data_IF_136677305959
#
_entry.id   IF_136677305959
#
_cell.length_a   1.000
_cell.length_b   1.000
_cell.length_c   1.000
_cell.angle_alpha   90.00
_cell.angle_beta   90.00
_cell.angle_gamma   90.00
#
_symmetry.space_group_name_H-M   'P 1'
#
loop_
_entity.id
_entity.type
_entity.pdbx_description
1 polymer ?
#
# COMPACT_ATOMS: atom_id res chain seq x y z
N UNK A 1 -28.52 -25.64 8.35
CA UNK A 1 -27.79 -24.56 8.75
C UNK A 1 -26.64 -25.36 9.58
N UNK A 2 -25.51 -25.27 8.86
CA UNK A 2 -24.30 -25.98 9.72
C UNK A 2 -24.01 -24.53 11.05
N UNK A 3 -24.25 -24.85 12.24
CA UNK A 3 -24.01 -24.17 13.51
C UNK A 3 -22.61 -23.51 13.53
N UNK A 4 -22.08 -23.05 12.64
CA UNK A 4 -20.94 -21.95 12.43
C UNK A 4 -20.27 -21.80 13.79
N UNK A 5 -19.30 -22.47 13.75
CA UNK A 5 -17.91 -22.28 15.10
C UNK A 5 -17.61 -21.28 15.36
N UNK A 6 -18.21 -20.86 16.83
CA UNK A 6 -17.68 -19.86 17.39
C UNK A 6 -16.33 -19.36 17.37
N UNK A 7 -15.93 -18.11 17.05
CA UNK A 7 -15.19 -17.03 16.37
C UNK A 7 -13.53 -18.00 17.22
N UNK A 8 -13.69 -17.96 18.44
CA UNK A 8 -12.78 -18.52 19.41
C UNK A 8 -12.35 -20.29 18.90
N UNK A 9 -13.14 -20.62 18.56
CA UNK A 9 -13.21 -22.11 17.95
C UNK A 9 -12.85 -22.43 16.47
N UNK A 10 -12.76 -20.98 15.95
CA UNK A 10 -11.90 -21.26 14.76
C UNK A 10 -10.50 -20.69 14.48
N UNK A 11 -10.24 -19.82 15.56
CA UNK A 11 -9.58 -19.15 15.67
C UNK A 11 -8.39 -20.41 16.15
N UNK A 12 -8.61 -20.92 16.89
CA UNK A 12 -8.14 -22.06 17.14
C UNK A 12 -7.66 -23.08 16.24
N UNK A 13 -7.89 -23.38 15.17
CA UNK A 13 -7.58 -24.20 14.23
C UNK A 13 -6.68 -23.66 12.94
N UNK A 14 -6.47 -22.44 13.55
CA UNK A 14 -5.91 -22.02 12.70
C UNK A 14 -3.80 -22.35 12.48
N UNK A 15 -3.33 -22.39 11.29
CA UNK A 15 -1.87 -22.82 11.18
C UNK A 15 -1.13 -22.09 12.63
N UNK A 16 -0.17 -22.35 13.10
CA UNK A 16 0.90 -21.37 14.56
C UNK A 16 1.16 -19.84 13.45
N UNK A 17 1.76 -20.52 12.20
CA UNK A 17 2.55 -19.78 10.99
C UNK A 17 1.74 -18.60 10.89
N UNK A 18 0.32 -18.47 11.03
CA UNK A 18 -0.59 -17.21 10.74
C UNK A 18 -0.25 -16.10 11.84
N UNK A 19 0.04 -16.36 12.90
CA UNK A 19 -0.32 -15.25 14.04
C UNK A 19 1.07 -14.57 13.95
N UNK A 20 2.35 -15.60 13.57
CA UNK A 20 3.49 -14.52 13.29
C UNK A 20 3.83 -14.18 12.14
N UNK A 21 2.77 -14.01 11.30
CA UNK A 21 2.58 -13.36 9.85
C UNK A 21 1.87 -11.70 10.54
N UNK A 22 0.79 -12.31 11.31
CA UNK A 22 -0.22 -11.02 11.48
C UNK A 22 0.71 -9.97 12.63
N UNK A 23 1.69 -10.28 13.41
CA UNK A 23 1.99 -9.38 13.87
C UNK A 23 3.22 -8.97 13.13
N UNK A 24 3.77 -9.59 12.13
CA UNK A 24 5.10 -8.99 11.28
C UNK A 24 3.68 -8.17 10.46
N UNK A 25 2.44 -8.35 10.05
CA UNK A 25 2.28 -7.24 8.96
C UNK A 25 1.93 -5.97 9.60
N UNK A 26 1.49 -5.94 11.50
CA UNK A 26 0.96 -4.91 12.13
C UNK A 26 2.32 -4.41 12.01
N UNK A 27 3.50 -4.97 12.76
CA UNK A 27 5.29 -3.63 12.55
C UNK A 27 5.30 -3.49 11.55
N UNK A 28 5.58 -4.41 10.41
CA UNK A 28 5.42 -2.99 8.42
C UNK A 28 4.89 -2.07 8.27
N UNK A 29 3.42 -2.43 8.24
CA UNK A 29 2.42 -1.16 8.04
C UNK A 29 2.88 -0.03 9.20
N UNK A 30 2.63 -0.64 10.29
CA UNK A 30 2.93 0.53 11.61
C UNK A 30 4.29 1.44 11.21
N UNK A 31 5.47 0.87 10.10
CA UNK A 31 6.49 1.41 9.50
C UNK A 31 6.68 2.08 8.59
N UNK A 32 5.86 1.59 7.23
CA UNK A 32 5.71 1.85 6.03
C UNK A 32 4.86 3.43 6.62
N UNK A 33 3.86 3.63 7.36
CA UNK A 33 2.75 4.43 6.91
C UNK A 33 3.43 5.84 8.40
N UNK A 34 4.02 5.06 9.29
CA UNK A 34 4.58 5.87 10.68
C UNK A 34 5.73 6.94 9.61
N UNK A 35 6.65 6.55 8.72
CA UNK A 35 7.74 6.98 8.13
C UNK A 35 6.71 7.92 6.82
N UNK A 36 6.08 7.48 6.32
CA UNK A 36 5.65 8.18 5.23
C UNK A 36 4.54 9.86 6.04
N UNK A 37 3.83 9.18 7.16
CA UNK A 37 3.40 10.58 7.92
C UNK A 37 4.05 11.49 7.71
N UNK A 38 5.55 11.46 8.31
CA UNK A 38 6.12 12.47 8.46
C UNK A 38 7.21 13.17 7.55
N UNK A 39 7.14 12.03 6.27
CA UNK A 39 8.09 12.52 5.53
C UNK A 39 8.07 13.95 4.60
N UNK A 40 7.15 14.32 4.47
CA UNK A 40 6.69 15.86 3.65
C UNK A 40 7.14 17.08 4.47
N UNK A 41 6.94 16.76 5.73
CA UNK A 41 7.33 17.83 6.95
C UNK A 41 9.06 17.52 6.85
N UNK A 42 9.32 16.61 6.78
CA UNK A 42 11.32 15.98 7.12
C UNK A 42 11.55 17.14 5.94
N UNK A 43 11.11 16.62 4.29
CA UNK A 43 11.66 17.14 3.43
C UNK A 43 11.77 19.01 3.28
N UNK A 44 11.24 19.05 3.69
CA UNK A 44 10.77 20.78 4.06
C UNK A 44 11.15 21.43 5.11
N UNK A 45 11.46 20.95 6.21
CA UNK A 45 12.50 21.07 7.41
C UNK A 45 13.54 21.41 7.74
N UNK A 46 14.05 19.84 7.08
CA UNK A 46 15.43 19.27 7.30
C UNK A 46 16.60 19.78 5.51
N UNK A 47 15.93 19.12 4.69
CA UNK A 47 16.23 19.51 3.28
C UNK A 47 16.23 20.74 2.67
N UNK A 48 15.27 21.61 3.46
CA UNK A 48 14.81 23.01 3.26
C UNK A 48 14.15 23.70 1.78
N UNK A 49 13.59 22.12 1.40
CA UNK A 49 13.24 21.92 -0.11
C UNK A 49 11.72 22.90 -0.57
N UNK A 50 11.40 23.46 -1.18
CA UNK A 50 9.96 24.04 -1.35
C UNK A 50 8.49 22.86 -1.19
N UNK A 51 7.57 23.38 -1.03
CA UNK A 51 6.26 22.86 -0.80
C UNK A 51 6.16 21.65 -1.91
N UNK A 52 6.39 22.14 -3.34
CA UNK A 52 6.04 22.15 -4.29
C UNK A 52 7.18 20.63 -4.76
N UNK A 53 8.57 20.46 -4.17
CA UNK A 53 9.74 19.61 -4.61
C UNK A 53 9.40 18.68 -3.49
N UNK A 54 9.03 18.91 -2.43
CA UNK A 54 8.53 18.05 -1.31
C UNK A 54 7.51 16.78 -1.76
N UNK A 55 6.41 17.48 -2.24
CA UNK A 55 5.52 16.75 -2.83
C UNK A 55 5.85 16.10 -4.07
N UNK A 56 6.39 16.71 -4.75
CA UNK A 56 7.39 15.88 -6.11
C UNK A 56 7.79 14.47 -5.68
N UNK A 57 9.28 14.78 -3.97
CA UNK A 57 9.62 14.23 -3.72
C UNK A 57 9.04 12.33 -2.94
N UNK A 58 8.08 13.04 -2.22
CA UNK A 58 6.86 12.28 -1.84
C UNK A 58 6.46 11.62 -2.41
N UNK A 59 5.30 12.08 -4.01
CA UNK A 59 4.85 10.93 -4.39
C UNK A 59 5.51 10.02 -5.46
N UNK A 60 6.66 10.68 -5.75
CA UNK A 60 8.54 9.88 -6.29
C UNK A 60 8.59 8.60 -5.49
N UNK A 61 8.55 8.76 -4.13
CA UNK A 61 8.58 7.25 -3.40
C UNK A 61 7.02 6.41 -3.44
N UNK A 62 6.64 7.25 -3.17
CA UNK A 62 5.08 6.54 -3.24
C UNK A 62 5.15 5.77 -4.67
N UNK A 63 5.10 6.29 -5.94
CA UNK A 63 4.88 5.87 -7.23
C UNK A 63 5.82 4.19 -7.43
N UNK A 64 7.03 4.28 -6.60
CA UNK A 64 8.27 3.39 -6.66
C UNK A 64 7.64 2.19 -5.59
N UNK A 65 6.92 2.97 -4.63
CA UNK A 65 6.87 1.60 -3.79
C UNK A 65 5.51 0.49 -4.14
N UNK A 66 4.42 0.95 -5.08
CA UNK A 66 3.50 0.81 -5.69
C UNK A 66 3.77 0.29 -6.96
N UNK A 67 5.05 0.57 -7.69
CA UNK A 67 5.51 0.50 -9.09
C UNK A 67 6.39 -1.37 -8.53
N UNK A 68 6.64 -0.96 -7.90
CA UNK A 68 7.90 -2.62 -7.35
C UNK A 68 7.38 -4.05 -7.18
N UNK A 69 5.99 -3.69 -6.49
CA UNK A 69 5.51 -5.45 -5.98
C UNK A 69 5.72 -5.86 -7.51
N UNK A 70 5.53 -5.44 -9.21
CA UNK A 70 5.60 -6.11 -9.93
C UNK A 70 7.16 -7.00 -10.03
N UNK A 71 8.40 -6.53 -9.85
CA UNK A 71 9.38 -6.66 -9.59
C UNK A 71 9.05 -7.82 -8.19
N UNK A 72 8.89 -7.58 -7.03
CA UNK A 72 8.76 -8.56 -6.08
C UNK A 72 8.09 -9.98 -6.38
N UNK A 73 7.14 -10.10 -7.27
CA UNK A 73 6.10 -11.14 -7.35
C UNK A 73 7.15 -11.79 -8.80
N UNK A 74 7.55 -11.54 -9.71
CA UNK A 74 8.55 -12.21 -10.34
C UNK A 74 9.61 -12.77 -10.16
N UNK A 75 10.19 -12.34 -9.35
CA UNK A 75 11.75 -12.62 -8.49
C UNK A 75 10.67 -14.01 -7.52
N UNK A 76 10.04 -13.51 -7.02
CA UNK A 76 9.65 -14.71 -6.27
C UNK A 76 8.88 -15.91 -6.99
N UNK A 77 7.67 -15.81 -7.59
CA UNK A 77 7.21 -16.91 -8.84
C UNK A 77 8.27 -17.45 -9.33
N UNK A 78 9.11 -16.74 -10.02
CA UNK A 78 10.26 -17.61 -11.01
C UNK A 78 11.33 -18.03 -10.62
N UNK A 79 12.03 -17.57 -9.68
CA UNK A 79 13.51 -17.60 -9.17
C UNK A 79 13.21 -18.05 -7.88
N UNK A 80 13.00 -17.35 -6.65
CA UNK A 80 13.59 -17.43 -5.42
C UNK A 80 12.17 -18.16 -4.31
N UNK A 81 11.15 -18.25 -4.51
CA UNK A 81 9.98 -18.56 -4.01
C UNK A 81 9.61 -17.44 -2.96
N UNK A 82 8.82 -17.18 -2.78
CA UNK A 82 7.72 -16.19 -1.73
C UNK A 82 8.82 -16.18 -0.24
N UNK A 83 8.99 -17.21 0.30
CA UNK A 83 9.55 -16.97 1.92
C UNK A 83 10.98 -16.22 1.64
N UNK A 84 11.93 -16.98 0.61
CA UNK A 84 13.34 -15.91 0.33
C UNK A 84 13.45 -14.67 0.14
N UNK A 85 12.04 -14.38 -0.98
CA UNK A 85 12.01 -13.12 -1.30
C UNK A 85 11.47 -12.18 0.04
N UNK A 86 10.68 -12.58 0.56
CA UNK A 86 10.63 -11.72 2.08
C UNK A 86 11.18 -11.88 3.02
N UNK A 87 12.13 -12.44 3.02
CA UNK A 87 13.34 -13.04 4.14
C UNK A 87 14.47 -11.88 3.91
N UNK A 88 14.79 -11.97 2.49
CA UNK A 88 16.21 -11.48 2.30
C UNK A 88 15.37 -9.45 1.97
N UNK A 89 14.86 -9.52 1.45
CA UNK A 89 13.93 -8.31 0.93
C UNK A 89 13.50 -7.43 2.38
N UNK A 90 12.97 -8.24 3.57
CA UNK A 90 12.55 -7.49 4.90
C UNK A 90 13.96 -7.14 5.27
N UNK A 91 14.81 -7.66 5.45
CA UNK A 91 16.40 -7.27 5.75
C UNK A 91 16.67 -6.20 4.83
N UNK A 92 16.55 -6.34 3.89
CA UNK A 92 17.16 -4.63 2.93
C UNK A 92 15.87 -3.67 3.44
N UNK A 93 14.94 -4.31 3.54
CA UNK A 93 13.71 -3.04 4.19
C UNK A 93 14.38 -2.65 5.79
N UNK A 94 14.93 -3.14 6.46
CA UNK A 94 15.63 -2.49 7.61
C UNK A 94 16.85 -1.77 7.72
N UNK A 95 17.31 -2.15 6.73
CA UNK A 95 18.62 -1.64 6.28
C UNK A 95 18.50 -0.04 5.76
N UNK A 96 17.01 0.09 4.98
CA UNK A 96 16.81 1.32 4.62
C UNK A 96 15.87 2.67 5.41
N UNK A 97 15.58 1.84 6.59
CA UNK A 97 15.34 2.70 7.79
C UNK A 97 16.20 2.60 8.76
N UNK A 98 17.37 2.06 8.64
CA UNK A 98 18.52 2.13 9.38
C UNK A 98 19.46 3.39 8.95
N UNK A 99 19.38 3.58 7.17
CA UNK A 99 20.01 4.67 6.38
C UNK A 99 19.32 5.69 7.15
N UNK A 100 17.97 6.16 6.65
CA UNK A 100 16.90 7.19 6.78
C UNK A 100 16.65 7.60 8.06
N UNK A 101 16.91 6.68 9.28
CA UNK A 101 17.06 6.91 10.73
C UNK A 101 18.50 7.84 11.28
N UNK A 102 19.51 7.32 10.19
CA UNK A 102 20.93 8.21 10.46
C UNK A 102 21.03 9.27 10.00
N UNK A 103 20.82 9.52 8.68
CA UNK A 103 20.43 10.43 7.83
C UNK A 103 19.29 11.59 8.40
N UNK A 104 18.44 11.45 8.95
CA UNK A 104 18.10 12.27 10.39
C UNK A 104 18.42 13.10 11.35
N UNK A 105 19.63 12.75 11.92
CA UNK A 105 20.14 13.02 12.84
C UNK A 105 20.91 14.67 12.52
N UNK A 106 20.38 16.09 12.85
CA UNK A 106 20.89 16.91 12.21
C UNK A 106 21.97 17.51 12.50
N UNK A 107 23.51 16.81 13.03
CA UNK A 107 24.55 17.30 13.06
C UNK A 107 25.58 16.40 11.78
N UNK A 108 24.80 15.92 10.82
CA UNK A 108 25.28 15.24 9.68
C UNK A 108 25.49 16.61 8.77
N UNK A 109 26.70 16.85 7.85
CA UNK A 109 26.52 17.37 6.42
C UNK A 109 25.40 17.19 5.91
N UNK A 110 24.99 18.20 5.03
CA UNK A 110 23.93 18.50 4.09
C UNK A 110 24.01 17.44 3.11
N UNK A 111 25.35 17.29 3.01
CA UNK A 111 25.81 15.87 1.47
C UNK A 111 25.16 14.30 2.11
N UNK A 112 26.06 14.02 3.33
CA UNK A 112 25.96 12.73 4.01
C UNK A 112 24.48 12.67 4.66
N UNK A 113 23.65 13.63 4.76
CA UNK A 113 22.54 13.55 5.28
C UNK A 113 21.46 13.15 3.41
N UNK A 114 21.57 13.55 2.45
CA UNK A 114 20.86 14.01 1.29
C UNK A 114 21.24 12.27 0.50
N UNK A 115 22.30 11.73 0.72
CA UNK A 115 22.61 10.53 0.01
C UNK A 115 22.40 9.42 1.00
N UNK A 116 22.73 9.67 2.29
CA UNK A 116 21.59 8.60 3.25
C UNK A 116 19.85 8.56 3.45
N UNK A 117 19.67 9.63 3.05
CA UNK A 117 17.87 9.72 3.01
C UNK A 117 17.55 9.19 1.60
N UNK A 118 18.26 10.06 1.05
CA UNK A 118 17.59 9.00 -0.71
C UNK A 118 18.04 7.73 -1.36
N UNK A 119 19.20 7.54 -0.93
CA UNK A 119 19.05 6.01 -0.78
C UNK A 119 18.66 5.43 0.21
N UNK A 120 18.40 5.57 1.32
CA UNK A 120 17.35 4.84 2.49
C UNK A 120 15.87 4.95 1.72
N UNK A 121 15.50 6.09 1.17
CA UNK A 121 14.44 6.20 0.44
C UNK A 121 13.95 4.75 -0.59
N UNK A 122 14.68 5.22 -1.57
CA UNK A 122 14.81 4.22 -2.59
C UNK A 122 14.95 2.70 -2.47
N UNK A 123 15.58 2.26 -1.41
CA UNK A 123 16.07 0.90 -0.40
C UNK A 123 14.46 0.61 0.14
N UNK A 124 13.60 1.66 0.65
CA UNK A 124 12.48 0.90 1.69
C UNK A 124 11.75 1.20 0.73
N UNK A 125 11.54 2.31 -0.98
CA UNK A 125 10.10 2.11 -1.65
C UNK A 125 10.45 0.70 -2.47
N UNK A 126 11.54 -0.18 -2.47
CA UNK A 126 11.63 -0.70 -3.36
C UNK A 126 11.67 -2.28 -2.43
N UNK A 127 11.84 -2.18 -1.45
CA UNK A 127 11.53 -3.36 -0.58
C UNK A 127 10.23 -3.41 0.11
N UNK A 128 9.45 -2.34 0.49
CA UNK A 128 8.24 -2.66 0.81
C UNK A 128 6.90 -2.89 -0.18
N UNK A 129 7.53 -2.84 -1.45
CA UNK A 129 6.21 -3.06 -2.63
C UNK A 129 7.15 -4.42 -3.22
N UNK A 130 8.38 -4.66 -2.86
CA UNK A 130 8.88 -6.11 -2.98
C UNK A 130 7.99 -7.54 -2.20
N UNK A 131 8.07 -6.85 -0.94
CA UNK A 131 7.41 -8.18 0.05
C UNK A 131 5.88 -7.83 -0.27
N UNK A 132 5.29 -7.00 -0.45
CA UNK A 132 3.69 -6.95 -0.25
C UNK A 132 2.77 -7.93 -1.02
N UNK A 133 3.21 -8.54 -2.21
CA UNK A 133 2.56 -9.46 -3.29
C UNK A 133 2.65 -10.65 -2.97
N UNK A 134 3.92 -10.86 -1.94
CA UNK A 134 4.29 -12.20 -1.23
C UNK A 134 3.92 -12.71 -0.59
N UNK A 135 3.95 -11.65 0.71
CA UNK A 135 3.37 -11.57 2.10
C UNK A 135 1.74 -12.55 2.11
N UNK A 136 1.28 -11.25 1.58
CA UNK A 136 0.25 -11.60 1.33
C UNK A 136 -0.55 -12.84 0.72
N UNK A 137 0.30 -13.68 0.00
CA UNK A 137 0.19 -15.31 -0.93
C UNK A 137 0.46 -16.02 -0.11
N UNK A 138 1.57 -15.82 0.97
CA UNK A 138 2.46 -16.81 1.45
C UNK A 138 1.62 -16.76 2.81
N UNK A 139 0.80 -15.94 3.43
CA UNK A 139 -0.52 -16.34 4.41
C UNK A 139 -1.23 -17.10 3.64
N UNK A 140 -1.91 -16.62 2.59
CA UNK A 140 -3.28 -17.71 2.19
C UNK A 140 -2.63 -19.38 2.11
N UNK A 141 -1.31 -19.18 1.55
CA UNK A 141 -0.49 -20.99 1.51
C UNK A 141 -0.50 -21.74 3.02
N UNK A 142 -0.66 -21.35 3.81
CA UNK A 142 -0.25 -21.70 5.39
C UNK A 142 -1.72 -22.15 5.35
N UNK A 143 -2.46 -22.42 4.76
CA UNK A 143 -3.95 -22.63 4.61
C UNK A 143 -4.39 -23.93 4.13
N UNK A 144 -4.80 -25.17 4.67
CA UNK A 144 -5.32 -26.21 3.85
C UNK A 144 -6.39 -25.52 2.33
N UNK A 145 -6.11 -26.32 1.47
CA UNK A 145 -7.68 -25.89 1.20
C UNK A 145 -8.87 -26.54 1.26
N UNK A 146 -9.36 -27.37 2.91
CA UNK A 146 -10.22 -27.62 3.51
C UNK A 146 -10.64 -26.50 4.76
N UNK A 147 -9.76 -25.67 4.33
CA UNK A 147 -10.16 -24.50 5.53
C UNK A 147 -10.22 -23.03 4.66
N UNK A 148 -10.83 -22.95 3.85
CA UNK A 148 -11.51 -21.70 2.90
C UNK A 148 -12.38 -20.96 3.48
N UNK A 149 -12.81 -21.52 4.69
CA UNK A 149 -13.56 -20.44 5.48
C UNK A 149 -12.77 -19.53 6.13
N UNK A 150 -11.51 -20.47 7.24
CA UNK A 150 -10.77 -19.72 8.45
C UNK A 150 -10.02 -18.92 7.34
N UNK A 151 -9.13 -19.07 6.07
CA UNK A 151 -8.55 -17.97 5.17
C UNK A 151 -9.28 -16.97 5.32
N UNK A 152 -10.42 -16.95 4.97
CA UNK A 152 -11.78 -15.78 4.54
C UNK A 152 -11.65 -15.14 5.91
N UNK A 153 -11.64 -15.93 6.78
CA UNK A 153 -12.07 -15.08 8.09
C UNK A 153 -10.00 -14.43 8.65
N UNK A 154 -9.32 -15.48 8.66
CA UNK A 154 -7.91 -14.90 8.38
C UNK A 154 -7.78 -13.50 7.73
N UNK A 155 -7.49 -13.32 6.79
CA UNK A 155 -7.75 -11.92 5.79
C UNK A 155 -8.74 -11.03 6.09
N UNK A 156 -9.45 -10.70 6.89
CA UNK A 156 -10.01 -10.05 7.53
C UNK A 156 -9.59 -9.25 8.83
N UNK A 157 -8.92 -10.71 9.80
CA UNK A 157 -8.03 -10.33 10.87
C UNK A 157 -6.26 -9.44 10.26
N UNK A 158 -6.07 -9.84 8.96
CA UNK A 158 -5.09 -8.97 8.62
C UNK A 158 -5.31 -7.82 8.11
N UNK A 159 -7.15 -7.51 7.24
CA UNK A 159 -7.05 -6.08 7.25
C UNK A 159 -6.96 -5.68 8.45
N UNK A 160 -7.66 -5.94 9.64
CA UNK A 160 -7.68 -4.99 10.54
C UNK A 160 -6.13 -4.66 11.44
N UNK A 161 -5.10 -5.51 11.18
CA UNK A 161 -4.12 -5.18 11.36
C UNK A 161 -3.39 -4.21 10.91
N UNK A 162 -3.31 -4.35 9.63
CA UNK A 162 -2.82 -3.33 8.83
C UNK A 162 -3.72 -2.01 8.92
N UNK A 163 -4.83 -1.66 9.41
CA UNK A 163 -5.52 -0.47 9.66
C UNK A 163 -5.15 -0.32 10.89
N UNK A 164 -4.88 -0.92 12.27
CA UNK A 164 -4.40 -0.96 13.82
C UNK A 164 -3.21 -0.41 13.35
N UNK A 165 -2.17 -0.86 12.25
CA UNK A 165 -0.72 -0.75 12.52
C UNK A 165 -0.53 0.74 11.46
N UNK A 166 -1.39 1.29 10.84
CA UNK A 166 -1.57 2.34 10.64
C UNK A 166 -2.10 3.71 11.17
N UNK A 167 -3.23 3.16 12.23
CA UNK A 167 -3.71 4.16 12.76
C UNK A 167 -2.59 4.29 14.18
N UNK A 168 -2.09 3.69 14.38
CA UNK A 168 -1.08 3.87 15.68
C UNK A 168 0.07 4.61 15.05
N UNK A 169 0.29 4.39 13.86
CA UNK A 169 2.00 5.00 13.31
C UNK A 169 1.12 6.37 12.80
N UNK A 170 0.21 6.63 12.14
CA UNK A 170 0.27 8.35 12.14
C UNK A 170 -0.35 8.79 13.51
N UNK A 171 -1.15 8.35 14.82
CA UNK A 171 -1.32 8.76 15.70
C UNK A 171 0.32 9.01 16.31
N UNK A 172 1.01 8.29 16.58
CA UNK A 172 2.80 8.06 17.19
C UNK A 172 3.27 8.92 16.90
N UNK A 173 3.62 8.34 15.00
CA UNK A 173 5.25 8.89 14.77
C UNK A 173 5.35 10.47 14.90
N UNK A 174 3.93 11.19 14.21
CA UNK A 174 3.96 12.61 14.41
C UNK A 174 3.98 13.04 16.00
N UNK A 175 3.81 12.50 17.08
CA UNK A 175 3.88 12.79 18.50
C UNK A 175 5.33 12.69 18.77
N UNK A 176 6.27 11.57 18.38
CA UNK A 176 7.23 11.77 18.36
C UNK A 176 8.24 12.62 17.75
N UNK A 177 7.71 12.99 16.44
CA UNK A 177 8.21 14.19 15.73
C UNK A 177 8.20 15.57 16.26
N UNK A 178 7.14 15.37 16.94
CA UNK A 178 6.56 16.88 17.37
C UNK A 178 6.48 17.61 18.87
N UNK A 179 6.34 16.39 19.96
CA UNK A 179 6.48 16.75 21.13
C UNK A 179 7.86 16.32 22.36
N UNK A 180 8.52 15.42 21.66
CA UNK A 180 9.64 14.84 21.59
C UNK A 180 11.04 15.87 21.10
N UNK A 181 12.00 16.62 22.08
CA UNK A 181 13.04 17.07 21.36
C UNK A 181 14.03 16.11 21.41
N UNK A 182 15.28 15.74 20.50
CA UNK A 182 16.34 15.81 20.39
C UNK A 182 17.57 16.06 19.56
N UNK A 183 18.55 16.14 19.95
CA UNK A 183 19.48 16.72 19.77
C UNK A 183 20.00 18.67 19.55
N UNK A 184 19.11 18.78 20.21
CA UNK A 184 19.20 20.16 20.85
C UNK A 184 18.29 21.26 19.38
N UNK A 185 16.93 20.43 18.81
CA UNK A 185 16.21 20.73 17.84
C UNK A 185 14.31 20.28 18.06
N UNK A 186 13.64 21.40 17.98
CA UNK A 186 12.64 21.76 18.48
C UNK A 186 11.76 20.44 17.60
N UNK A 187 12.44 19.91 16.89
CA UNK A 187 11.99 18.71 16.30
C UNK A 187 12.59 17.09 16.41
N UNK A 188 12.17 15.99 16.35
CA UNK A 188 12.94 15.11 16.58
C UNK A 188 12.57 13.68 15.52
N UNK A 189 13.04 14.29 14.28
CA UNK A 189 13.18 13.21 13.21
C UNK A 189 13.93 12.13 13.23
N UNK A 190 14.98 11.92 13.74
CA UNK A 190 15.64 10.60 14.01
C UNK A 190 14.71 9.66 15.10
N UNK A 191 14.03 10.03 15.87
CA UNK A 191 13.05 9.01 16.53
C UNK A 191 12.16 8.89 16.10
N UNK A 192 11.15 9.75 15.39
CA UNK A 192 10.25 9.42 14.61
C UNK A 192 10.71 8.28 13.13
N UNK A 193 12.21 8.48 12.60
CA UNK A 193 11.93 7.70 11.38
C UNK A 193 12.43 6.45 12.50
N UNK A 194 13.62 6.14 13.60
CA UNK A 194 14.11 5.50 13.95
C UNK A 194 13.03 3.75 14.89
N UNK A 195 11.90 4.88 15.39
CA UNK A 195 10.95 4.01 15.68
C UNK A 195 10.33 3.23 14.88
N UNK A 196 9.93 3.77 13.38
CA UNK A 196 9.29 2.95 12.43
C UNK A 196 10.56 1.96 11.86
N UNK A 197 12.12 2.60 12.20
CA UNK A 197 12.50 1.57 11.60
C UNK A 197 12.74 -0.02 12.51
N UNK A 198 12.50 0.15 14.12
CA UNK A 198 13.00 -0.36 15.02
C UNK A 198 11.65 -2.05 14.74
N UNK A 199 10.13 -1.04 14.72
CA UNK A 199 8.89 -1.92 14.50
C UNK A 199 9.11 -2.66 13.13
N UNK A 200 9.91 -2.38 11.58
CA UNK A 200 10.60 -3.22 11.01
C UNK A 200 11.31 -4.07 11.10
N UNK A 201 12.28 -3.99 12.27
CA UNK A 201 13.32 -5.18 12.63
C UNK A 201 12.25 -6.07 13.45
N UNK A 202 11.33 -5.35 14.27
CA UNK A 202 10.78 -6.60 15.17
C UNK A 202 9.86 -7.22 13.83
N UNK A 203 9.24 -6.72 13.04
CA UNK A 203 8.12 -7.50 11.66
C UNK A 203 9.04 -8.83 11.59
N UNK A 204 10.57 -8.18 11.24
CA UNK A 204 11.33 -9.45 10.26
C UNK A 204 11.71 -10.30 11.34
N UNK A 205 12.13 -10.03 12.62
CA UNK A 205 12.03 -10.93 13.64
C UNK A 205 11.46 -12.23 13.83
N UNK A 206 9.56 -12.14 14.21
CA UNK A 206 8.72 -12.19 14.15
C UNK A 206 8.30 -13.05 12.98
N UNK A 207 8.75 -12.46 11.82
CA UNK A 207 8.79 -13.58 10.37
C UNK A 207 9.57 -14.68 10.38
N UNK A 208 11.07 -14.53 11.04
CA UNK A 208 12.11 -15.44 11.19
C UNK A 208 11.51 -16.33 12.39
N UNK A 209 11.23 -16.10 13.82
CA UNK A 209 10.54 -16.85 14.56
C UNK A 209 9.52 -17.91 14.01
N UNK A 210 8.52 -17.65 13.14
CA UNK A 210 7.59 -18.37 12.59
C UNK A 210 8.40 -19.44 11.33
N UNK A 211 10.18 -19.54 11.57
CA UNK A 211 10.23 -20.19 10.19
C UNK A 211 10.33 -21.93 10.64
N UNK A 212 10.48 -22.48 11.73
CA UNK A 212 9.52 -23.42 11.72
C UNK A 212 8.39 -24.08 11.49
N UNK A 213 7.64 -23.09 11.61
CA UNK A 213 5.73 -23.52 11.62
C UNK A 213 5.42 -23.19 9.88
N UNK A 214 6.43 -22.38 9.19
CA UNK A 214 5.53 -22.13 7.70
C UNK A 214 5.90 -23.53 6.70
N UNK A 215 4.54 -23.63 6.22
CA UNK A 215 4.38 -24.57 5.13
C UNK A 215 5.29 -23.64 3.71
N UNK A 216 6.16 -24.20 3.26
CA UNK A 216 7.32 -23.66 2.15
C UNK A 216 7.07 -24.24 1.00
N UNK A 217 6.39 -23.91 -0.32
CA UNK A 217 5.92 -24.41 -1.64
C UNK A 217 6.94 -23.30 -2.54
N UNK A 218 7.81 -24.47 -3.28
CA UNK A 218 8.40 -23.87 -4.05
C UNK A 218 7.94 -23.49 -5.48
N UNK A 219 9.26 -22.18 -5.90
CA UNK A 219 9.06 -21.37 -6.82
C UNK A 219 7.66 -22.20 -8.21
N UNK A 220 6.93 -21.61 -8.81
CA UNK A 220 6.64 -22.26 -9.59
C UNK A 220 7.31 -21.65 -11.05
N UNK A 221 7.55 -22.61 -11.79
CA UNK A 221 8.33 -22.59 -12.83
C UNK A 221 7.70 -21.54 -14.05
N UNK A 222 7.02 -20.78 -13.78
CA UNK A 222 6.56 -20.64 -15.03
C UNK A 222 6.46 -18.58 -15.27
N UNK A 223 6.52 -17.90 -16.17
CA UNK A 223 6.89 -16.42 -16.03
C UNK A 223 5.41 -16.40 -16.92
N UNK A 224 4.46 -16.46 -16.14
CA UNK A 224 3.41 -15.91 -16.80
C UNK A 224 2.81 -14.56 -17.12
N UNK A 225 3.78 -13.31 -16.52
CA UNK A 225 4.01 -12.09 -17.14
C UNK A 225 4.53 -12.27 -18.48
N UNK A 226 5.91 -11.93 -18.84
CA UNK A 226 6.43 -12.92 -20.07
C UNK A 226 5.70 -13.01 -21.04
N UNK A 227 4.50 -14.16 -20.59
CA UNK A 227 3.86 -14.90 -21.54
C UNK A 227 2.56 -14.12 -21.96
N UNK A 228 2.05 -13.21 -20.64
CA UNK A 228 1.19 -12.32 -21.01
C UNK A 228 1.26 -10.97 -21.90
N UNK A 229 2.93 -10.69 -21.86
CA UNK A 229 3.33 -9.26 -22.72
C UNK A 229 3.35 -9.84 -23.76
N UNK A 230 4.38 -11.00 -23.96
CA UNK A 230 4.36 -11.28 -25.45
C UNK A 230 3.62 -11.36 -26.67
N UNK A 231 2.06 -11.61 -25.79
CA UNK A 231 0.92 -12.50 -26.24
C UNK A 231 0.73 -11.14 -26.98
N UNK A 232 0.37 -9.89 -26.16
CA UNK A 232 -0.53 -9.02 -26.22
C UNK A 232 0.37 -8.33 -27.22
N UNK A 233 2.54 -8.12 -27.85
CA UNK A 233 2.72 -7.44 -28.20
C UNK A 233 2.67 -8.25 -29.93
N UNK A 234 2.25 -9.59 -29.41
CA UNK A 234 2.30 -10.52 -30.94
C UNK A 234 0.53 -9.75 -31.60
N UNK A 235 0.19 -9.88 -30.88
CA UNK A 235 -1.24 -9.30 -31.34
C UNK A 235 -1.50 -8.25 -31.81
N UNK A 236 -0.59 -7.06 -30.94
CA UNK A 236 -0.58 -5.79 -31.71
C UNK A 236 0.41 -5.67 -32.55
N UNK A 237 1.31 -6.38 -32.91
CA UNK A 237 1.94 -6.78 -34.15
C UNK A 237 1.19 -6.87 -35.40
N UNK A 238 0.34 -8.07 -35.39
CA UNK A 238 -0.45 -8.98 -36.51
C UNK A 238 -1.58 -8.20 -36.56
N UNK A 239 -2.01 -7.50 -35.44
CA UNK A 239 -3.29 -6.72 -35.72
C UNK A 239 -2.97 -5.10 -37.15
N UNK A 240 -1.56 -4.24 -36.80
CA UNK A 240 -0.39 -3.55 -37.39
C UNK A 240 -0.58 -4.12 -38.73
N UNK A 241 0.04 -5.82 -39.05
CA UNK A 241 0.60 -5.88 -40.29
C UNK A 241 -1.11 -6.46 -41.25
N UNK A 242 -1.95 -7.17 -40.58
CA UNK A 242 -3.18 -7.01 -41.05
C UNK A 242 -3.90 -6.01 -41.43
N UNK A 243 -4.06 -4.95 -40.95
CA UNK A 243 -4.60 -3.60 -41.42
C UNK A 243 -3.38 -3.30 -42.30
N UNK A 244 -2.54 -3.34 -42.95
CA UNK A 244 -1.64 -2.99 -44.00
C UNK A 244 -1.79 -3.66 -44.98
N UNK A 245 -2.29 -5.25 -45.09
CA UNK A 245 -2.30 -6.22 -45.74
C UNK A 245 -3.91 -6.78 -46.10
N UNK A 246 -4.60 -6.27 -45.34
CA UNK A 246 -5.91 -6.15 -46.05
C UNK A 246 -6.73 -7.47 -45.95
N UNK A 247 -6.32 -8.12 -44.67
CA UNK A 247 -6.54 -9.55 -43.95
C UNK A 247 -8.28 -9.24 -43.13
N UNK A 248 -8.62 -10.06 -43.30
CA UNK A 248 -10.29 -10.48 -42.59
C UNK A 248 -10.23 -9.88 -41.13
N UNK A 249 -11.22 -9.38 -40.80
CA UNK A 249 -11.38 -8.41 -39.69
C UNK A 249 -11.72 -10.05 -38.17
N UNK A 250 -10.85 -10.11 -37.37
CA UNK A 250 -11.19 -10.87 -36.41
C UNK A 250 -11.95 -10.16 -34.86
N UNK A 251 -13.11 -10.95 -34.48
CA UNK A 251 -14.19 -10.48 -33.70
C UNK A 251 -13.26 -9.46 -32.49
N UNK A 252 -11.74 -10.28 -31.96
CA UNK A 252 -11.75 -8.89 -30.99
C UNK A 252 -9.96 -9.28 -31.53
N UNK A 253 -9.48 -7.71 -31.18
CA UNK A 253 -7.86 -7.57 -32.14
C UNK A 253 -6.74 -8.75 -30.96
N UNK A 254 -6.97 -9.09 -30.10
CA UNK A 254 -6.40 -10.09 -29.46
C UNK A 254 -6.53 -11.54 -29.66
N UNK A 255 -7.33 -11.61 -30.76
CA UNK A 255 -7.31 -13.38 -31.83
C UNK A 255 -6.01 -13.60 -33.05
N UNK A 256 -5.57 -12.20 -33.11
CA UNK A 256 -4.57 -12.31 -33.98
C UNK A 256 -3.33 -13.28 -33.62
N UNK A 257 -3.50 -13.15 -31.77
CA UNK A 257 -2.55 -14.24 -31.11
C UNK A 257 -2.86 -15.48 -31.63
N UNK A 258 -4.10 -16.38 -31.68
CA UNK A 258 -4.42 -17.30 -31.34
C UNK A 258 -3.99 -18.19 -32.17
N UNK A 259 -2.87 -18.66 -33.42
CA UNK A 259 -2.23 -19.16 -34.32
C UNK A 259 -0.89 -19.58 -32.95
N UNK A 260 -0.57 -18.87 -32.02
CA UNK A 260 0.70 -18.62 -31.82
C UNK A 260 0.24 -19.45 -29.81
N UNK A 261 -0.49 -18.86 -29.54
CA UNK A 261 -1.32 -18.97 -28.16
C UNK A 261 -2.25 -19.78 -28.02
N UNK A 262 -2.29 -20.59 -26.62
CA UNK A 262 -3.34 -21.27 -26.24
C UNK A 262 -4.91 -20.70 -25.96
N UNK A 263 -5.76 -21.30 -25.83
CA UNK A 263 -7.27 -20.42 -26.20
C UNK A 263 -7.49 -20.01 -24.71
N UNK A 264 -6.70 -20.62 -23.60
CA UNK A 264 -6.77 -20.45 -22.10
C UNK A 264 -6.48 -19.49 -21.65
N UNK A 265 -5.01 -19.10 -21.84
CA UNK A 265 -4.03 -17.86 -22.07
C UNK A 265 -4.66 -16.81 -22.76
N UNK A 266 -5.39 -17.08 -23.78
CA UNK A 266 -5.74 -15.92 -24.65
C UNK A 266 -7.28 -15.53 -24.22
N UNK A 267 -8.16 -16.33 -23.60
CA UNK A 267 -9.04 -15.57 -22.57
C UNK A 267 -8.71 -15.24 -21.17
N UNK A 268 -7.74 -15.45 -20.80
CA UNK A 268 -7.24 -14.75 -19.91
C UNK A 268 -6.76 -12.90 -19.67
N UNK A 269 -5.86 -13.03 -21.14
CA UNK A 269 -5.46 -11.88 -21.53
C UNK A 269 -6.76 -11.04 -21.98
N UNK A 270 -7.71 -11.71 -22.66
CA UNK A 270 -8.57 -10.81 -23.18
C UNK A 270 -9.18 -10.59 -21.49
N UNK A 271 -9.67 -11.32 -20.36
CA UNK A 271 -10.12 -10.58 -19.87
C UNK A 271 -9.01 -10.05 -18.95
N UNK A 272 -8.04 -10.17 -19.01
CA UNK A 272 -7.08 -8.91 -18.04
C UNK A 272 -7.04 -7.46 -18.98
N UNK A 273 -7.49 -7.06 -19.85
CA UNK A 273 -7.51 -6.39 -20.75
C UNK A 273 -8.61 -5.77 -20.19
N UNK A 274 -9.66 -6.54 -20.68
CA UNK A 274 -11.62 -5.46 -19.94
C UNK A 274 -11.02 -4.98 -18.90
N UNK A 275 -10.02 -5.81 -17.64
CA UNK A 275 -10.10 -4.71 -16.29
C UNK A 275 -9.41 -3.75 -16.46
N UNK A 276 -8.64 -4.05 -17.33
CA UNK A 276 -7.41 -2.79 -17.07
C UNK A 276 -8.23 -1.58 -17.52
N UNK A 277 -9.04 -1.10 -18.60
CA UNK A 277 -10.05 -0.60 -19.55
C UNK A 277 -10.79 -0.02 -18.23
N UNK A 278 -11.58 -0.80 -17.65
CA UNK A 278 -12.04 -0.66 -16.96
C UNK A 278 -11.91 0.15 -15.55
N UNK A 279 -10.36 -0.21 -15.14
CA UNK A 279 -9.95 0.40 -13.74
C UNK A 279 -9.19 1.67 -14.27
N UNK A 280 -9.05 1.88 -15.57
CA UNK A 280 -8.74 3.39 -16.27
C UNK A 280 -9.30 4.70 -15.28
N UNK A 281 -10.20 4.67 -14.98
CA UNK A 281 -10.98 6.05 -13.85
C UNK A 281 -10.50 5.87 -12.70
N UNK A 282 -9.79 4.48 -12.15
CA UNK A 282 -9.18 4.54 -10.60
C UNK A 282 -8.02 5.37 -10.52
N UNK A 283 -7.25 5.57 -11.70
CA UNK A 283 -6.24 6.08 -11.69
C UNK A 283 -6.17 7.80 -11.15
N UNK A 284 -7.47 8.55 -11.31
CA UNK A 284 -7.96 9.97 -10.81
C UNK A 284 -8.52 9.56 -9.31
N UNK A 285 -9.12 8.26 -9.14
CA UNK A 285 -9.23 8.24 -7.73
C UNK A 285 -7.92 8.46 -6.63
N UNK A 286 -6.91 7.67 -7.08
CA UNK A 286 -5.73 7.48 -6.46
C UNK A 286 -5.08 8.44 -6.71
N UNK A 287 -4.76 8.99 -7.83
CA UNK A 287 -4.23 10.77 -7.96
C UNK A 287 -4.87 11.63 -6.50
N UNK A 288 -5.93 11.69 -6.20
CA UNK A 288 -6.85 12.32 -5.52
C UNK A 288 -6.36 11.82 -3.97
N UNK A 289 -6.51 10.43 -3.69
CA UNK A 289 -6.04 9.95 -2.33
C UNK A 289 -5.05 9.77 -2.19
N UNK A 290 -4.00 9.97 -2.75
CA UNK A 290 -2.66 9.80 -1.79
C UNK A 290 -2.11 11.27 -1.85
N UNK A 291 -2.85 12.75 -2.16
CA UNK A 291 -2.52 13.84 -2.13
C UNK A 291 -2.89 14.31 -0.45
N UNK A 292 -3.46 12.67 0.92
CA UNK A 292 -3.90 13.28 2.03
C UNK A 292 -2.44 13.32 2.67
N UNK A 293 -1.53 12.80 1.97
CA UNK A 293 -0.04 12.95 2.83
C UNK A 293 0.91 13.70 2.21
N UNK A 294 0.67 14.80 1.47
CA UNK A 294 1.34 15.71 0.87
C UNK A 294 0.55 16.79 0.64
N UNK A 295 -0.23 17.47 0.14
CA UNK A 295 -1.27 18.63 -0.35
C UNK A 295 -2.17 18.56 1.11
N UNK A 296 -2.55 17.79 1.10
CA UNK A 296 -3.61 18.29 2.57
C UNK A 296 -2.74 18.62 3.92
N UNK A 297 -1.98 17.94 4.18
CA UNK A 297 -0.88 18.12 5.10
C UNK A 297 -0.24 19.26 5.31
N UNK A 298 0.14 20.06 3.93
CA UNK A 298 0.44 21.31 3.65
C UNK A 298 -0.95 22.27 3.75
N UNK A 299 -1.62 22.00 3.58
CA UNK A 299 -3.06 22.89 4.08
C UNK A 299 -3.28 22.71 5.55
N UNK A 300 -3.50 21.54 6.04
CA UNK A 300 -3.75 21.75 7.35
C UNK A 300 -2.47 22.21 8.19
N UNK A 301 -0.90 22.77 8.10
CA UNK A 301 -0.02 23.61 8.46
C UNK A 301 -0.72 24.88 8.37
N UNK A 302 -1.36 25.26 7.58
CA UNK A 302 -1.72 26.90 8.08
C UNK A 302 -3.23 26.94 8.54
N UNK A 303 -4.26 25.76 9.02
CA UNK A 303 -5.32 26.08 9.81
C UNK A 303 -4.49 25.36 11.36
N UNK A 304 -5.60 26.16 12.22
CA UNK A 304 -5.68 25.63 13.50
C UNK A 304 -5.90 24.59 13.63
N UNK A 305 -4.78 23.70 14.25
CA UNK A 305 -5.21 22.47 15.10
C UNK A 305 -5.65 22.10 16.67
N UNK A 306 -6.00 23.34 17.13
CA UNK A 306 -6.48 23.00 18.42
C UNK A 306 -7.93 22.72 18.71
N UNK A 307 -8.20 21.36 19.10
CA UNK A 307 -9.33 21.03 19.52
C UNK A 307 -9.50 20.65 20.79
N UNK A 308 -10.06 22.04 21.59
CA UNK A 308 -9.95 21.89 23.00
C UNK A 308 -9.06 22.08 23.31
N UNK A 309 -8.41 21.31 25.14
CA UNK A 309 -7.36 21.01 25.31
C UNK A 309 -6.15 20.46 24.80
N UNK A 310 -6.77 19.46 23.05
CA UNK A 310 -5.31 18.49 22.25
C UNK A 310 -5.30 20.06 20.83
N UNK A 311 -3.79 19.42 20.85
CA UNK A 311 -3.67 20.33 19.49
C UNK A 311 -3.60 18.80 18.42
N UNK A 312 -4.08 18.92 17.31
CA UNK A 312 -3.37 17.78 16.46
C UNK A 312 -2.40 18.75 15.69
N UNK A 313 -1.41 17.62 15.38
CA UNK A 313 -0.34 18.24 14.26
C UNK A 313 -0.64 18.06 12.79
N UNK A 314 -0.57 18.69 11.85
CA UNK A 314 -0.32 18.65 10.45
C UNK A 314 -0.77 17.35 9.90
N UNK A 315 -0.28 16.75 10.52
CA UNK A 315 0.50 15.23 9.83
C UNK A 315 0.03 13.95 10.01
N UNK A 316 -0.92 14.70 11.47
CA UNK A 316 -1.71 13.56 12.33
C UNK A 316 -3.77 13.53 11.45
N UNK A 317 -3.49 14.73 10.46
CA UNK A 317 -4.76 14.53 9.67
C UNK A 317 -4.81 13.34 9.13
N UNK A 318 -3.99 12.78 8.63
CA UNK A 318 -4.55 11.06 8.17
C UNK A 318 -4.73 9.66 9.02
N UNK A 319 -4.64 10.67 10.56
CA UNK A 319 -5.10 9.49 11.35
C UNK A 319 -7.14 9.53 11.17
N UNK A 320 -7.69 9.88 10.31
CA UNK A 320 -8.75 9.69 10.58
C UNK A 320 -9.00 8.91 9.05
N UNK A 321 -8.22 8.41 8.52
CA UNK A 321 -8.46 7.34 7.15
C UNK A 321 -8.85 6.32 8.01
N UNK A 322 -7.58 5.61 8.68
CA UNK A 322 -7.93 4.29 9.17
C UNK A 322 -9.01 4.32 10.41
N UNK A 323 -9.04 5.49 10.81
CA UNK A 323 -9.97 5.53 11.63
C UNK A 323 -11.50 5.18 11.29
N UNK A 324 -11.84 5.90 10.25
CA UNK A 324 -13.22 5.59 9.90
C UNK A 324 -13.28 4.25 8.50
N UNK A 325 -12.49 3.96 7.98
CA UNK A 325 -12.25 2.53 7.80
C UNK A 325 -12.63 1.21 8.43
N UNK A 326 -12.06 1.27 10.25
CA UNK A 326 -12.37 0.72 10.69
C UNK A 326 -14.14 0.75 12.01
N UNK A 327 -14.43 2.30 11.42
CA UNK A 327 -15.60 2.17 12.01
C UNK A 327 -16.51 1.79 10.90
N UNK A 328 -16.06 2.29 9.38
CA UNK A 328 -17.28 2.37 8.42
C UNK A 328 -17.14 1.04 7.93
N UNK A 329 -16.42 0.56 8.08
CA UNK A 329 -16.42 -1.34 7.31
C UNK A 329 -17.60 -2.43 7.77
N UNK A 330 -17.42 -2.20 9.25
CA UNK A 330 -18.49 -2.84 10.02
C UNK A 330 -19.99 -2.81 9.75
N UNK A 331 -19.97 -1.13 9.96
CA UNK A 331 -21.62 -0.28 9.37
C UNK A 331 -21.93 -0.68 8.20
N UNK A 332 -20.91 -0.82 7.41
CA UNK A 332 -21.57 -0.85 6.06
C UNK A 332 -21.69 -2.26 5.54
N UNK A 333 -21.30 -3.35 6.31
CA UNK A 333 -21.25 -4.76 5.67
C UNK A 333 -22.89 -4.86 6.62
N UNK A 334 -22.94 -4.53 7.82
CA UNK A 334 -24.62 -5.23 8.60
C UNK A 334 -25.48 -4.00 8.20
N UNK A 335 -25.37 -3.11 8.34
CA UNK A 335 -26.56 -1.99 7.85
C UNK A 335 -26.43 -1.39 6.64
N UNK A 336 -25.99 -0.85 6.09
CA UNK A 336 -25.43 -0.20 4.98
C UNK A 336 -26.15 -1.16 3.70
N UNK A 337 -24.95 -1.80 3.19
CA UNK A 337 -25.51 -2.96 2.12
C UNK A 337 -26.53 -3.98 2.60
N UNK A 338 -27.30 -4.10 3.60
CA UNK A 338 -28.41 -5.16 3.74
C UNK A 338 -29.72 -4.18 3.26
N UNK A 339 -29.16 -3.01 3.82
CA UNK A 339 -30.67 -1.80 3.40
C UNK A 339 -30.92 -1.49 2.13
N UNK A 340 -29.64 -1.05 1.63
CA UNK A 340 -28.63 -0.61 0.05
C UNK A 340 -29.84 -1.99 -0.60
N UNK A 341 -29.02 -3.14 -0.68
CA UNK A 341 -29.96 -4.32 -1.09
C UNK A 341 -31.29 -4.25 -0.96
N UNK A 342 -32.12 -4.18 -0.22
CA UNK A 342 -33.73 -3.54 -0.66
C UNK A 342 -34.16 -2.65 -1.49
N UNK A 343 -33.34 -1.46 -1.83
CA UNK A 343 -34.22 -0.44 -2.80
C UNK A 343 -33.29 -1.27 -4.22
N UNK A 344 -31.83 -1.24 -3.88
CA UNK A 344 -30.81 -1.42 -5.45
C UNK A 344 -30.13 -2.76 -5.51
N UNK A 345 -29.73 -3.35 -6.61
CA UNK A 345 -28.66 -4.34 -6.96
C UNK A 345 -27.23 -3.47 -6.41
N UNK A 346 -26.26 -3.99 -5.13
CA UNK A 346 -25.66 -3.00 -4.83
C UNK A 346 -23.88 -3.62 -5.75
N UNK A 347 -23.92 -3.53 -6.65
CA UNK A 347 -22.83 -4.28 -7.32
C UNK A 347 -21.45 -3.84 -7.15
N UNK A 348 -20.13 -4.35 -7.45
CA UNK A 348 -19.44 -3.61 -7.19
C UNK A 348 -18.53 -2.64 -8.05
N UNK A 349 -19.50 -2.32 -9.40
CA UNK A 349 -19.41 -1.23 -9.83
C UNK A 349 -19.77 -0.15 -9.69
N UNK A 350 -20.84 -1.01 -9.08
CA UNK A 350 -21.57 0.78 -8.28
C UNK A 350 -20.75 1.57 -7.13
N UNK A 351 -20.70 0.32 -6.42
CA UNK A 351 -19.98 0.51 -5.11
C UNK A 351 -18.48 1.95 -5.63
N UNK A 352 -17.85 1.52 -7.03
CA UNK A 352 -16.41 1.95 -7.38
C UNK A 352 -17.18 3.23 -7.98
N UNK A 353 -18.19 3.58 -8.70
CA UNK A 353 -18.67 4.89 -8.99
C UNK A 353 -18.99 5.40 -7.89
N UNK A 354 -19.38 5.47 -6.81
CA UNK A 354 -19.94 5.95 -5.78
C UNK A 354 -19.03 6.51 -5.04
N UNK A 355 -17.65 5.62 -4.84
CA UNK A 355 -16.85 5.54 -4.24
C UNK A 355 -15.74 7.20 -4.98
N UNK A 356 -16.19 6.90 -6.47
CA UNK A 356 -15.62 8.33 -7.04
C UNK A 356 -16.26 9.32 -6.98
N UNK A 357 -17.23 9.31 -7.06
CA UNK A 357 -18.24 10.92 -6.78
C UNK A 357 -17.80 11.03 -5.08
N UNK A 358 -17.96 10.28 -4.51
CA UNK A 358 -17.25 10.97 -3.27
C UNK A 358 -15.66 11.48 -2.73
N UNK A 359 -14.80 10.99 -3.71
CA UNK A 359 -13.73 11.48 -3.76
C UNK A 359 -14.07 13.05 -4.38
N UNK A 360 -14.76 13.10 -5.68
CA UNK A 360 -15.09 14.21 -6.19
C UNK A 360 -15.82 15.34 -5.03
N UNK A 361 -16.41 14.93 -4.28
CA UNK A 361 -17.20 15.72 -3.18
C UNK A 361 -15.78 16.32 -2.44
N UNK A 362 -15.07 15.57 -1.87
CA UNK A 362 -14.05 15.29 -1.00
C UNK A 362 -12.61 16.43 -1.25
N UNK A 363 -12.59 16.69 -2.91
CA UNK A 363 -11.95 17.64 -3.31
C UNK A 363 -12.84 18.76 -3.28
N UNK A 364 -13.94 18.83 -3.94
CA UNK A 364 -14.77 20.21 -3.90
C UNK A 364 -14.67 21.19 -2.04
N UNK A 365 -15.11 20.17 -1.19
CA UNK A 365 -14.72 20.93 0.03
C UNK A 365 -13.54 21.32 0.54
N UNK A 366 -12.42 20.54 -0.20
CA UNK A 366 -10.64 20.23 0.35
C UNK A 366 -10.69 22.10 -0.23
N UNK A 367 -11.37 22.18 -1.63
CA UNK A 367 -11.26 23.17 -2.53
C UNK A 367 -11.57 24.64 -1.52
N UNK A 368 -13.11 24.62 -1.28
CA UNK A 368 -13.75 25.18 -0.41
C UNK A 368 -12.94 26.06 1.45
N UNK A 369 -12.24 24.88 1.27
CA UNK A 369 -11.51 25.30 2.66
C UNK A 369 -10.29 26.08 2.46
N UNK A 370 -9.55 25.68 1.25
CA UNK A 370 -8.25 26.34 0.30
C UNK A 370 -8.61 27.92 0.65
N UNK A 371 -9.83 28.57 0.01
CA UNK A 371 -10.06 29.97 -0.22
C UNK A 371 -9.65 30.59 0.64
N UNK A 372 -10.47 30.89 1.79
CA UNK A 372 -10.32 31.31 3.55
C UNK A 372 -8.44 31.37 4.11
N UNK A 373 -7.68 30.33 3.30
CA UNK A 373 -6.59 29.63 3.94
C UNK A 373 -5.34 30.98 2.62
N UNK A 374 -5.78 30.98 1.72
CA UNK A 374 -5.03 31.93 0.41
C UNK A 374 -5.41 33.79 0.74
N UNK A 375 -6.55 33.65 1.53
CA UNK A 375 -6.64 35.20 1.94
C UNK A 375 -6.29 35.94 3.65
N UNK A 376 -6.30 34.56 4.17
CA UNK A 376 -5.85 35.28 5.43
C UNK A 376 -4.36 35.46 5.55
N UNK A 377 -3.91 35.81 4.45
CA UNK A 377 -2.21 35.65 4.35
C UNK A 377 -2.02 37.23 3.92
N UNK A 378 -2.35 38.13 4.45
CA UNK A 378 -2.75 39.59 4.60
C UNK A 378 -2.56 40.43 5.97
#
# INVERSE_FOLDING_TARGET
MAEGKGLVQSVRTYPPAVFFMLGNEFCERFSFYGMRAVLTLYLITEHRFQESQASLFYHAFVSLAFASPLIGSVVADNYFGRFRVILWVSLVYVMGHVLLSIGAIPQLDHTLRSVLDFSGLIVIALATGGIKPCVSAFAADQFGDHQAEQRTQFFSFFYFAINAGSLVAIVLTPMLRGRVKCFGSEYCFPLAFGVPGVLMLIAFLLFVAGYKYYKISPAAKGNVVFSVISCICYAAKQKVCAACRGHDKVEHWLDYAAPKYNSQLLAGVKSLVAILVLFGPLIFFWALFDQQGSTWVLQARRMDGRVGPFTILPDQMNTFNPLIILITVPIFEAFVYPAARKVCNVTPLRKMAAGGVLAAVAFIMAALLQVPLLFSVH
#
